data_IF_010457896810
#
_entry.id   IF_010457896810
#
_cell.length_a   1.000
_cell.length_b   1.000
_cell.length_c   1.000
_cell.angle_alpha   90.00
_cell.angle_beta   90.00
_cell.angle_gamma   90.00
#
_symmetry.space_group_name_H-M   'P 1'
#
loop_
_entity.id
_entity.type
_entity.pdbx_description
1 polymer ?
#
# COMPACT_ATOMS: atom_id res chain seq x y z
N UNK A 1 25.30 -9.53 1.36
CA UNK A 1 24.40 -10.27 1.00
C UNK A 1 22.74 -8.98 1.03
N UNK A 2 22.06 -8.37 0.08
CA UNK A 2 21.01 -8.06 0.54
C UNK A 2 20.42 -8.01 1.71
N UNK A 3 19.72 -6.99 2.40
CA UNK A 3 19.09 -7.69 3.71
C UNK A 3 18.03 -8.08 3.95
N UNK A 4 17.33 -7.47 2.49
CA UNK A 4 15.56 -7.56 2.32
C UNK A 4 15.79 -8.60 0.92
N UNK A 5 14.93 -9.56 0.92
CA UNK A 5 14.24 -10.50 -1.06
C UNK A 5 13.97 -11.43 -0.46
N UNK A 6 13.43 -11.89 -1.20
CA UNK A 6 12.14 -12.92 -1.85
C UNK A 6 12.20 -13.78 -2.75
N UNK A 7 13.35 -15.21 -2.29
CA UNK A 7 13.97 -15.74 -3.45
C UNK A 7 12.97 -17.41 -4.22
N UNK A 8 11.94 -16.93 -3.22
CA UNK A 8 11.00 -18.43 -3.58
C UNK A 8 9.32 -18.28 -2.52
N UNK A 9 8.09 -18.71 -3.27
CA UNK A 9 7.32 -19.00 -2.46
C UNK A 9 7.15 -19.28 -1.46
N UNK A 10 8.09 -21.03 -1.27
CA UNK A 10 8.17 -22.33 -0.52
C UNK A 10 9.21 -22.05 0.52
N UNK A 11 10.36 -21.36 0.46
CA UNK A 11 11.05 -21.22 1.16
C UNK A 11 10.64 -20.84 2.59
N UNK A 12 11.68 -21.17 3.45
CA UNK A 12 11.70 -20.47 5.02
C UNK A 12 11.32 -18.84 5.19
N UNK A 13 10.24 -18.49 5.34
CA UNK A 13 9.87 -17.09 5.64
C UNK A 13 10.47 -16.50 7.05
N UNK A 14 11.27 -15.56 6.98
CA UNK A 14 12.18 -14.52 7.90
C UNK A 14 11.50 -13.62 8.11
N UNK A 15 11.01 -12.50 7.62
CA UNK A 15 10.67 -11.40 7.80
C UNK A 15 9.09 -10.96 6.67
N UNK A 16 7.71 -10.47 7.45
CA UNK A 16 6.92 -10.50 6.58
C UNK A 16 6.14 -9.03 7.52
N UNK A 17 5.47 -8.20 5.85
CA UNK A 17 4.27 -7.15 6.61
C UNK A 17 3.33 -7.50 6.35
N UNK A 18 2.70 -7.21 7.16
CA UNK A 18 1.38 -7.38 7.33
C UNK A 18 0.50 -5.90 8.51
N UNK A 19 -1.04 -5.55 7.88
CA UNK A 19 -1.39 -4.43 7.81
C UNK A 19 -2.50 -5.07 9.49
N UNK A 20 -2.51 -4.43 10.53
CA UNK A 20 -4.02 -5.13 11.01
C UNK A 20 -5.48 -4.30 10.87
N UNK A 21 -6.51 -5.12 10.54
CA UNK A 21 -7.93 -4.07 10.36
C UNK A 21 -8.01 -3.33 11.54
N UNK A 22 -8.38 -1.86 11.28
CA UNK A 22 -8.85 -0.75 12.08
C UNK A 22 -9.22 0.36 11.82
N UNK A 23 -9.17 1.45 11.68
CA UNK A 23 -10.47 2.86 11.39
C UNK A 23 -11.22 2.98 10.23
N UNK A 24 -10.80 2.15 9.07
CA UNK A 24 -10.57 1.78 7.79
C UNK A 24 -12.04 1.31 7.30
N UNK A 25 -11.98 0.05 8.27
CA UNK A 25 -13.00 -1.03 8.44
C UNK A 25 -13.67 -0.65 9.37
N UNK A 26 -13.79 0.51 10.05
CA UNK A 26 -15.11 0.82 11.09
C UNK A 26 -15.79 1.78 10.26
N UNK A 27 -15.35 2.65 9.32
CA UNK A 27 -15.73 3.42 8.27
C UNK A 27 -16.24 2.83 6.79
N UNK A 28 -16.51 1.53 6.67
CA UNK A 28 -17.06 0.26 5.80
C UNK A 28 -18.29 0.59 6.05
N UNK A 29 -19.49 1.13 5.13
CA UNK A 29 -20.81 1.14 5.13
C UNK A 29 -21.31 0.14 3.74
N UNK A 30 -22.89 -0.44 4.06
CA UNK A 30 -23.12 -0.89 3.41
C UNK A 30 -22.65 -0.23 1.84
N UNK A 31 -23.07 1.33 1.63
CA UNK A 31 -23.87 2.34 0.85
C UNK A 31 -21.93 2.63 0.47
N UNK A 32 -20.82 2.27 0.83
CA UNK A 32 -19.29 2.54 0.29
C UNK A 32 -18.97 1.39 0.08
N UNK A 33 -19.02 0.26 0.46
CA UNK A 33 -18.14 -0.89 1.05
C UNK A 33 -17.88 -1.20 -0.73
N UNK A 34 -18.71 -1.63 -2.07
CA UNK A 34 -18.30 -1.86 -3.01
C UNK A 34 -16.96 -0.64 -4.28
N UNK A 35 -17.60 0.59 -3.38
CA UNK A 35 -16.91 1.80 -4.06
C UNK A 35 -15.09 1.23 -3.62
N UNK A 36 -14.75 1.09 -2.30
CA UNK A 36 -13.89 0.46 -1.23
C UNK A 36 -13.87 -0.49 -2.09
N UNK A 37 -13.87 -1.19 -2.98
CA UNK A 37 -13.82 -2.66 -2.74
C UNK A 37 -13.40 -3.70 -1.83
N UNK A 38 -14.57 -3.63 -1.01
CA UNK A 38 -14.62 -4.48 -0.15
C UNK A 38 -16.22 -5.13 0.09
N UNK A 39 -16.08 -6.67 -0.08
CA UNK A 39 -17.33 -6.84 -0.23
C UNK A 39 -18.67 -7.02 0.97
N UNK A 40 -17.79 -6.72 2.19
CA UNK A 40 -19.20 -7.01 3.09
C UNK A 40 -18.46 -5.74 4.30
N UNK A 41 -19.57 -5.12 5.25
CA UNK A 41 -19.33 -4.50 6.76
C UNK A 41 -18.55 -5.64 7.47
N UNK A 42 -17.67 -5.61 8.56
CA UNK A 42 -17.01 -6.96 8.65
C UNK A 42 -16.91 -6.27 10.52
N UNK A 43 -17.12 -7.67 11.37
CA UNK A 43 -16.80 -7.17 12.60
C UNK A 43 -15.31 -6.99 12.96
N UNK A 44 -15.22 -5.72 12.82
CA UNK A 44 -13.88 -5.27 13.14
C UNK A 44 -12.80 -5.88 14.75
N UNK A 45 -13.97 -6.12 16.03
CA UNK A 45 -12.98 -6.59 17.20
C UNK A 45 -12.72 -7.56 16.48
N UNK A 46 -13.59 -8.53 16.26
CA UNK A 46 -13.46 -9.60 15.76
C UNK A 46 -12.29 -10.04 14.81
N UNK A 47 -12.70 -9.31 13.56
CA UNK A 47 -11.24 -9.92 12.86
C UNK A 47 -10.13 -8.86 13.00
N UNK A 48 -9.76 -8.04 14.17
CA UNK A 48 -8.18 -7.97 14.90
C UNK A 48 -8.13 -9.36 15.33
N UNK A 49 -8.95 -9.56 16.45
CA UNK A 49 -8.61 -11.02 17.25
C UNK A 49 -8.45 -12.38 16.11
N UNK A 50 -8.77 -12.19 15.28
CA UNK A 50 -8.22 -13.40 14.28
C UNK A 50 -7.16 -12.76 13.35
N UNK A 51 -6.97 -11.88 13.21
CA UNK A 51 -5.69 -11.70 12.77
C UNK A 51 -4.73 -11.58 13.65
N UNK A 52 -4.91 -11.17 14.98
CA UNK A 52 -3.82 -11.09 16.12
C UNK A 52 -3.20 -13.00 16.14
N UNK A 53 -4.12 -14.00 15.83
CA UNK A 53 -3.80 -15.63 16.08
C UNK A 53 -3.22 -15.91 15.08
N UNK A 54 -3.31 -15.14 13.76
CA UNK A 54 -2.71 -15.50 12.85
C UNK A 54 -1.04 -15.24 12.47
N UNK A 55 -1.34 -13.56 13.28
CA UNK A 55 0.41 -13.23 13.80
C UNK A 55 1.37 -14.28 14.86
N UNK A 56 0.39 -14.43 15.40
CA UNK A 56 1.06 -15.12 16.64
C UNK A 56 1.37 -16.37 16.17
N UNK A 57 0.85 -16.89 15.20
CA UNK A 57 1.43 -18.34 14.86
C UNK A 57 2.58 -18.26 13.87
N UNK A 58 2.32 -17.42 12.99
CA UNK A 58 3.70 -16.53 12.48
C UNK A 58 5.05 -16.73 13.17
N UNK A 59 5.16 -15.54 14.61
CA UNK A 59 5.74 -15.24 15.10
C UNK A 59 6.88 -16.74 16.02
N UNK A 60 5.31 -17.41 16.14
CA UNK A 60 5.97 -19.14 17.13
C UNK A 60 6.73 -19.72 16.25
N UNK A 61 6.84 -19.21 14.92
CA UNK A 61 7.79 -20.18 14.35
C UNK A 61 8.80 -19.43 13.64
N UNK A 62 8.96 -18.26 14.23
CA UNK A 62 10.38 -17.87 13.99
C UNK A 62 10.55 -16.40 13.14
N UNK A 63 9.28 -16.13 12.45
CA UNK A 63 8.66 -15.32 11.70
C UNK A 63 8.84 -13.80 12.36
N UNK A 64 9.95 -13.00 12.13
CA UNK A 64 9.49 -11.27 12.53
C UNK A 64 8.27 -10.86 11.31
N UNK A 65 7.37 -10.08 12.22
CA UNK A 65 6.15 -9.58 11.46
C UNK A 65 6.75 -8.30 12.12
N UNK A 66 6.06 -7.40 10.71
CA UNK A 66 6.21 -5.66 10.80
C UNK A 66 4.82 -5.53 10.77
N UNK A 67 4.29 -3.97 10.90
CA UNK A 67 3.10 -3.69 10.99
C UNK A 67 2.79 -2.41 10.13
N UNK A 68 2.36 -2.77 8.97
CA UNK A 68 2.58 -1.50 7.74
C UNK A 68 1.89 0.20 8.73
N UNK A 69 1.02 -0.11 9.44
CA UNK A 69 0.60 0.79 10.24
C UNK A 69 1.72 1.67 10.97
N UNK A 70 2.66 0.61 11.78
CA UNK A 70 3.76 0.78 12.57
C UNK A 70 4.61 1.80 12.27
N UNK A 71 4.95 1.13 10.77
CA UNK A 71 6.39 1.15 9.93
C UNK A 71 5.90 2.96 9.63
N UNK A 72 4.19 2.72 8.82
CA UNK A 72 4.03 4.22 8.60
C UNK A 72 4.35 5.31 9.27
N UNK A 73 4.02 4.96 10.64
CA UNK A 73 4.13 6.16 11.79
C UNK A 73 5.52 5.89 12.11
N UNK A 74 6.17 5.20 12.38
CA UNK A 74 7.76 5.39 12.27
C UNK A 74 8.88 6.42 11.72
N UNK A 75 8.23 6.30 9.73
CA UNK A 75 8.77 6.63 9.28
C UNK A 75 8.16 8.29 8.66
N UNK A 76 7.04 8.67 9.62
CA UNK A 76 6.39 9.56 9.28
C UNK A 76 7.24 10.53 11.00
N UNK A 77 7.79 9.71 11.41
CA UNK A 77 9.04 11.10 12.24
C UNK A 77 9.77 11.60 11.92
N UNK A 78 10.35 11.10 10.14
CA UNK A 78 10.85 12.10 8.99
C UNK A 78 10.41 13.25 8.95
N UNK A 79 10.63 14.35 9.02
CA UNK A 79 9.71 16.09 8.42
C UNK A 79 9.76 15.48 6.84
N UNK A 80 10.72 14.76 6.05
CA UNK A 80 10.88 14.44 4.51
C UNK A 80 9.73 13.41 4.55
N UNK A 81 9.67 12.49 5.27
CA UNK A 81 8.35 11.38 5.38
C UNK A 81 6.85 12.83 5.00
N UNK A 82 6.83 13.30 5.55
CA UNK A 82 5.19 14.13 6.09
C UNK A 82 5.46 14.91 4.82
N UNK A 83 6.38 15.91 4.37
CA UNK A 83 6.55 16.44 3.46
C UNK A 83 5.88 15.86 2.05
N UNK A 84 6.35 14.59 1.76
CA UNK A 84 5.89 13.80 0.73
C UNK A 84 4.79 13.61 0.44
N UNK A 85 4.53 12.74 2.10
CA UNK A 85 2.68 12.51 2.37
C UNK A 85 1.79 13.96 1.95
N UNK A 86 2.51 15.01 2.73
CA UNK A 86 1.92 15.74 2.43
C UNK A 86 1.82 16.07 0.82
N UNK A 87 2.52 16.27 -0.44
CA UNK A 87 2.38 16.25 -1.50
C UNK A 87 1.70 15.13 -2.27
N UNK A 88 1.36 13.52 -2.29
CA UNK A 88 1.32 12.73 -2.58
C UNK A 88 -0.53 12.45 -2.18
N UNK A 89 -0.82 12.40 -0.92
CA UNK A 89 -2.00 11.83 0.02
C UNK A 89 -3.11 13.09 -0.04
N UNK A 90 -2.50 14.23 0.70
CA UNK A 90 -3.28 15.21 0.99
C UNK A 90 -3.16 16.88 0.72
N UNK A 91 -2.76 16.55 -0.90
CA UNK A 91 -2.41 17.46 -2.00
C UNK A 91 -3.78 18.25 -2.44
N UNK A 92 -3.86 19.51 -3.03
CA UNK A 92 -4.91 19.95 -3.63
C UNK A 92 -5.92 19.49 -4.43
N UNK A 93 -5.05 18.36 -5.30
CA UNK A 93 -6.08 17.18 -6.31
C UNK A 93 -7.05 16.43 -5.36
N UNK A 94 -6.09 16.16 -4.53
CA UNK A 94 -7.01 15.09 -3.43
C UNK A 94 -8.02 15.34 -2.09
N UNK A 95 -7.40 16.60 -1.93
CA UNK A 95 -8.93 17.44 -0.26
C UNK A 95 -8.74 18.35 -0.99
N UNK A 96 -8.62 18.81 -1.71
CA UNK A 96 -8.61 20.62 -2.14
C UNK A 96 -7.87 21.46 -1.90
N UNK A 97 -8.09 22.98 -2.23
CA UNK A 97 -7.20 23.85 -1.54
C UNK A 97 -7.17 24.11 0.04
N UNK A 98 -8.42 24.58 0.56
CA UNK A 98 -8.68 24.65 1.81
C UNK A 98 -8.45 22.92 2.32
N UNK A 99 -8.83 22.11 2.35
CA UNK A 99 -8.52 20.32 2.77
C UNK A 99 -6.93 20.57 2.94
N UNK A 100 -5.88 20.90 2.33
CA UNK A 100 -4.46 21.03 1.80
C UNK A 100 -3.94 22.08 2.65
N UNK A 101 -4.48 23.40 2.90
CA UNK A 101 -3.35 24.22 3.69
C UNK A 101 -3.92 23.57 5.31
N UNK A 102 -5.28 23.24 5.62
CA UNK A 102 -5.58 22.50 6.69
C UNK A 102 -4.41 21.77 6.90
N UNK A 103 -4.58 20.59 6.29
CA UNK A 103 -3.73 19.58 6.37
C UNK A 103 -1.95 19.85 6.31
N UNK A 104 -1.60 20.84 5.98
CA UNK A 104 0.04 20.96 6.20
C UNK A 104 -0.11 21.39 7.66
N UNK A 105 -0.79 22.11 8.65
CA UNK A 105 -0.38 22.74 9.86
C UNK A 105 -0.77 21.44 10.39
N UNK A 106 -2.00 20.92 10.29
CA UNK A 106 -2.04 19.20 10.94
C UNK A 106 -0.71 18.51 11.18
N UNK A 107 -0.12 18.14 9.89
CA UNK A 107 0.89 17.37 9.69
C UNK A 107 2.19 17.48 10.44
N UNK A 108 2.55 18.70 10.43
CA UNK A 108 3.34 19.52 11.18
C UNK A 108 3.49 19.24 12.82
N UNK A 109 1.96 19.04 12.92
CA UNK A 109 1.85 19.13 14.76
C UNK A 109 1.38 18.54 15.30
N UNK A 110 0.79 16.64 14.22
CA UNK A 110 0.46 15.87 15.36
C UNK A 110 0.88 15.02 15.30
N UNK A 111 1.26 14.05 16.39
CA UNK A 111 2.06 12.72 16.70
C UNK A 111 1.95 11.83 15.31
N UNK A 112 2.72 11.29 14.99
CA UNK A 112 2.61 10.12 13.89
C UNK A 112 1.88 9.06 13.68
N UNK A 113 1.34 8.33 14.82
CA UNK A 113 0.38 7.29 15.18
C UNK A 113 -1.04 8.11 14.84
N UNK A 114 -1.21 9.41 15.19
CA UNK A 114 -2.65 9.78 14.45
C UNK A 114 -2.16 10.15 13.15
N UNK A 115 -1.68 10.72 12.56
CA UNK A 115 -1.25 10.93 10.97
C UNK A 115 -1.64 9.69 10.35
N UNK A 116 -0.49 8.34 10.65
CA UNK A 116 -0.83 6.84 10.20
C UNK A 116 -1.71 6.61 10.07
N UNK A 117 -3.07 6.44 11.07
CA UNK A 117 -4.39 6.06 11.84
C UNK A 117 -5.70 6.96 10.78
N UNK A 118 -5.06 8.20 10.93
CA UNK A 118 -5.78 9.02 9.75
C UNK A 118 -5.58 8.44 8.13
N UNK A 119 -4.47 8.72 7.83
CA UNK A 119 -4.01 8.30 6.61
C UNK A 119 -4.58 6.78 5.78
N UNK A 120 -4.53 6.08 7.06
CA UNK A 120 -5.47 5.01 6.12
C UNK A 120 -6.25 4.53 6.59
N UNK A 121 -7.26 5.29 7.87
CA UNK A 121 -8.59 5.09 8.64
C UNK A 121 -9.54 6.30 6.74
N UNK A 122 -8.99 7.03 6.80
CA UNK A 122 -9.30 8.26 6.04
C UNK A 122 -9.56 9.48 6.47
N UNK A 123 -9.91 10.63 6.18
CA UNK A 123 -10.42 11.96 6.99
C UNK A 123 -12.13 12.00 6.56
N UNK A 124 -12.68 12.44 8.00
CA UNK A 124 -13.70 13.34 7.69
C UNK A 124 -13.98 14.47 7.69
N UNK A 125 -15.11 15.01 7.60
CA UNK A 125 -14.99 16.38 7.89
C UNK A 125 -15.12 17.43 9.37
N UNK A 126 -15.97 16.14 10.20
CA UNK A 126 -15.66 15.75 12.15
C UNK A 126 -14.17 15.81 12.05
N UNK A 127 -13.60 15.18 11.59
CA UNK A 127 -11.81 14.78 11.83
C UNK A 127 -11.13 16.48 11.71
N UNK A 128 -11.17 17.43 10.47
CA UNK A 128 -10.88 18.43 10.20
C UNK A 128 -11.27 19.71 11.39
N UNK A 129 -12.55 19.99 12.45
CA UNK A 129 -12.66 20.07 13.50
C UNK A 129 -12.91 22.08 13.27
N UNK A 130 -12.92 21.90 12.22
CA UNK A 130 -13.51 23.48 11.33
C UNK A 130 -13.04 24.08 10.10
N UNK A 131 -13.51 22.86 9.20
CA UNK A 131 -13.39 22.74 7.89
C UNK A 131 -14.04 23.91 7.15
N UNK A 132 -13.33 24.79 5.75
CA UNK A 132 -14.15 25.42 4.87
C UNK A 132 -13.53 25.32 3.91
N UNK A 133 -14.15 26.01 2.74
CA UNK A 133 -14.30 26.05 1.44
C UNK A 133 -14.89 25.01 0.61
N UNK A 134 -15.30 24.86 -0.82
CA UNK A 134 -15.82 24.54 -1.39
C UNK A 134 -16.37 22.74 -1.04
N UNK A 135 -14.98 21.70 -0.94
CA UNK A 135 -15.16 20.74 -1.13
C UNK A 135 -16.38 20.68 0.32
N UNK A 136 -16.10 21.14 1.39
CA UNK A 136 -16.33 21.23 2.92
C UNK A 136 -17.59 21.58 2.49
N UNK A 137 -18.47 22.64 1.95
CA UNK A 137 -19.35 23.34 1.68
C UNK A 137 -20.42 22.40 0.87
N UNK A 138 -20.05 21.58 0.14
CA UNK A 138 -20.42 20.88 -0.74
C UNK A 138 -20.23 19.05 -0.36
N UNK A 139 -20.06 18.92 0.91
CA UNK A 139 -20.08 17.44 1.22
C UNK A 139 -21.14 17.41 2.23
N UNK A 140 -21.28 16.34 2.08
CA UNK A 140 -22.62 15.55 2.79
C UNK A 140 -22.24 15.11 4.27
N UNK A 141 -22.50 15.68 6.14
CA UNK A 141 -22.03 15.12 6.43
C UNK A 141 -21.69 13.54 6.94
N UNK A 142 -22.13 12.24 6.46
CA UNK A 142 -20.92 11.66 5.71
C UNK A 142 -19.99 11.08 5.50
N UNK A 143 -19.62 12.08 4.63
CA UNK A 143 -18.71 12.32 3.23
C UNK A 143 -17.21 12.43 4.22
N UNK A 144 -16.72 11.27 3.21
CA UNK A 144 -15.13 11.33 3.09
C UNK A 144 -14.26 11.91 2.54
N UNK A 145 -13.46 13.12 3.39
CA UNK A 145 -12.89 14.37 2.98
C UNK A 145 -11.56 13.38 2.16
N UNK A 146 -10.86 12.22 2.60
CA UNK A 146 -9.86 11.60 2.77
C UNK A 146 -10.53 9.97 2.72
N UNK A 147 -10.97 9.37 1.41
CA UNK A 147 -11.22 8.00 1.45
C UNK A 147 -10.58 6.73 2.55
N UNK A 148 -10.92 6.12 3.19
CA UNK A 148 -10.31 4.70 3.71
C UNK A 148 -9.44 3.74 3.01
N UNK A 149 -8.72 3.13 2.94
CA UNK A 149 -8.05 2.19 2.93
C UNK A 149 -8.51 0.75 3.37
N UNK A 150 -9.42 0.16 3.15
CA UNK A 150 -9.71 -0.85 3.86
C UNK A 150 -8.75 -2.64 3.25
N UNK A 151 -8.52 -2.29 1.85
CA UNK A 151 -7.99 -3.23 1.13
C UNK A 151 -6.32 -3.28 1.38
N UNK A 152 -5.98 -2.08 2.79
CA UNK A 152 -4.26 -1.92 2.81
C UNK A 152 -4.18 -3.47 3.81
N UNK A 153 -5.29 -4.14 4.53
CA UNK A 153 -5.00 -5.37 5.08
C UNK A 153 -4.57 -6.53 4.23
N UNK A 154 -4.46 -6.49 3.03
CA UNK A 154 -4.08 -7.28 2.00
C UNK A 154 -2.86 -6.93 1.45
N UNK A 155 -1.44 -6.81 1.74
CA UNK A 155 -0.37 -6.46 1.71
C UNK A 155 0.24 -6.62 0.35
N UNK A 156 -0.15 -7.96 -0.23
CA UNK A 156 0.40 -8.62 -1.03
C UNK A 156 0.01 -7.60 -2.55
N UNK A 157 -0.70 -6.60 -2.33
CA UNK A 157 -0.84 -6.40 -3.49
C UNK A 157 -0.17 -4.96 -4.22
N UNK A 158 0.46 -3.91 -2.77
CA UNK A 158 0.13 -2.81 -3.15
C UNK A 158 2.05 -2.63 -3.04
N UNK A 159 2.77 -4.22 -2.70
CA UNK A 159 3.88 -4.42 -3.44
C UNK A 159 4.91 -5.41 -3.42
N UNK A 160 6.14 -5.63 -4.49
CA UNK A 160 5.92 -7.12 -4.32
C UNK A 160 7.68 -7.12 -4.78
N UNK A 161 8.06 -7.95 -3.32
CA UNK A 161 9.52 -8.65 -3.60
C UNK A 161 9.95 -9.45 -4.40
N UNK A 162 10.89 -9.25 -5.23
CA UNK A 162 11.35 -10.25 -6.40
C UNK A 162 12.40 -10.23 -6.28
N UNK A 163 13.38 -10.96 -5.19
CA UNK A 163 14.65 -11.49 -5.47
C UNK A 163 15.63 -10.16 -4.17
N UNK A 164 16.57 -9.68 -4.72
CA UNK A 164 17.17 -8.28 -4.02
C UNK A 164 16.12 -7.17 -4.52
N UNK A 165 15.43 -7.40 -5.11
CA UNK A 165 14.41 -5.84 -5.96
C UNK A 165 12.83 -5.81 -5.38
N UNK A 166 12.08 -5.01 -5.23
CA UNK A 166 10.87 -4.55 -4.79
C UNK A 166 10.17 -4.09 -6.63
N UNK A 167 9.04 -3.80 -6.37
CA UNK A 167 7.58 -3.64 -7.42
C UNK A 167 7.01 -2.74 -6.58
N UNK A 168 6.60 -1.37 -6.62
CA UNK A 168 6.03 -0.24 -5.88
C UNK A 168 4.53 -0.12 -7.02
N UNK A 169 3.90 -1.12 -6.82
CA UNK A 169 2.96 -1.91 -7.29
C UNK A 169 1.81 -0.51 -8.46
N UNK A 170 1.92 -0.21 -9.77
CA UNK A 170 0.86 1.03 -9.96
C UNK A 170 -0.58 0.08 -10.21
N UNK A 171 -1.45 0.64 -9.25
CA UNK A 171 -2.68 -0.58 -8.85
C UNK A 171 -3.81 -0.14 -10.33
N UNK A 172 -4.42 -1.10 -10.60
CA UNK A 172 -5.76 -1.27 -11.43
C UNK A 172 -7.08 -0.15 -10.92
N UNK A 173 -7.22 0.20 -9.99
CA UNK A 173 -8.18 0.20 -9.20
C UNK A 173 -7.53 1.62 -8.77
N UNK A 174 -8.08 3.22 -8.95
CA UNK A 174 -7.98 4.18 -8.26
C UNK A 174 -8.19 4.58 -6.37
N UNK A 175 -8.96 3.42 -6.19
CA UNK A 175 -9.26 3.42 -4.93
C UNK A 175 -8.41 2.78 -4.14
N UNK A 176 -7.39 2.10 -4.73
CA UNK A 176 -6.29 1.40 -3.61
C UNK A 176 -4.60 2.14 -4.15
N UNK A 177 -4.95 2.96 -4.54
CA UNK A 177 -3.31 3.76 -4.74
C UNK A 177 -2.81 4.37 -3.57
N UNK A 178 -3.73 4.61 -2.60
CA UNK A 178 -3.45 4.89 -1.75
C UNK A 178 -2.48 4.42 -0.43
N UNK A 179 -3.30 2.82 -1.02
CA UNK A 179 -2.40 1.51 0.00
C UNK A 179 -0.60 2.11 -0.85
N UNK A 180 -0.49 1.74 -2.04
CA UNK A 180 1.16 2.19 -2.78
C UNK A 180 1.57 2.97 -2.02
N UNK A 181 1.27 4.46 -1.90
CA UNK A 181 1.81 5.59 -1.53
C UNK A 181 2.13 5.26 0.02
N UNK A 182 1.19 4.78 0.58
CA UNK A 182 1.90 4.22 2.04
C UNK A 182 3.13 3.15 2.47
N UNK A 183 2.61 2.25 1.16
CA UNK A 183 4.11 1.41 1.07
C UNK A 183 5.11 2.26 1.16
N UNK A 184 5.36 2.65 -0.28
CA UNK A 184 6.12 3.71 -0.88
C UNK A 184 6.61 4.42 0.38
N UNK A 185 6.04 5.14 1.20
CA UNK A 185 6.17 6.19 1.92
C UNK A 185 7.09 5.08 3.00
N UNK A 186 6.74 3.72 3.94
CA UNK A 186 7.58 3.15 4.64
C UNK A 186 8.66 2.86 3.77
N UNK A 187 9.08 2.73 2.70
CA UNK A 187 9.86 1.95 1.93
C UNK A 187 10.72 3.17 1.97
N UNK A 188 10.60 4.45 1.72
CA UNK A 188 11.27 5.45 1.30
C UNK A 188 12.02 6.00 2.59
N UNK A 189 11.56 6.12 3.65
CA UNK A 189 11.81 6.94 4.53
C UNK A 189 11.70 5.79 6.21
N UNK A 190 11.63 4.90 6.25
CA UNK A 190 11.39 4.09 7.43
C UNK A 190 13.04 3.64 7.62
N UNK A 191 13.26 3.80 8.95
CA UNK A 191 15.06 3.91 9.30
C UNK A 191 15.25 2.18 8.98
N UNK A 192 14.45 1.70 8.86
CA UNK A 192 14.83 -0.19 9.08
C UNK A 192 14.88 -0.84 7.38
N UNK A 193 14.44 0.36 6.11
CA UNK A 193 15.23 0.29 4.95
C UNK A 193 16.29 1.17 4.58
N UNK A 194 15.83 2.48 5.11
CA UNK A 194 17.12 3.42 4.86
C UNK A 194 18.68 3.32 5.28
N UNK A 195 18.25 2.62 6.26
CA UNK A 195 19.67 1.79 7.12
C UNK A 195 20.52 1.21 6.59
N UNK A 196 19.44 0.15 5.93
CA UNK A 196 20.26 -0.78 5.16
C UNK A 196 20.48 -0.54 3.69
N UNK A 197 20.70 0.97 3.27
CA UNK A 197 20.86 1.25 2.29
C UNK A 197 20.11 1.49 0.92
N UNK A 198 18.81 1.61 1.46
CA UNK A 198 17.56 1.71 0.49
C UNK A 198 16.61 0.78 0.12
N UNK A 199 15.73 0.39 -0.64
CA UNK A 199 15.62 -0.43 -1.31
C UNK A 199 15.44 -0.58 -3.14
N UNK A 200 15.86 -0.76 -3.50
CA UNK A 200 15.81 -1.27 -5.40
C UNK A 200 14.22 -1.41 -6.01
N UNK A 201 14.20 -0.31 -6.13
CA UNK A 201 12.61 -0.10 -7.08
C UNK A 201 12.83 -0.66 -8.41
N UNK A 202 12.14 -2.05 -8.56
CA UNK A 202 12.82 -2.09 -10.21
C UNK A 202 11.36 -1.70 -10.80
N UNK A 203 10.17 -1.44 -10.63
CA UNK A 203 9.20 -1.16 -11.31
C UNK A 203 7.72 -0.35 -10.58
N UNK A 204 7.54 0.54 -10.40
CA UNK A 204 6.47 1.62 -9.64
C UNK A 204 6.93 2.71 -9.10
N UNK A 205 6.20 3.37 -8.61
CA UNK A 205 6.28 4.15 -7.64
C UNK A 205 5.71 5.44 -8.06
N UNK A 206 5.36 6.69 -7.36
CA UNK A 206 4.67 7.72 -7.72
C UNK A 206 5.22 8.57 -8.69
N UNK A 207 6.67 8.50 -8.85
CA UNK A 207 7.05 9.76 -9.55
C UNK A 207 7.01 10.05 -10.44
N UNK A 208 6.13 8.87 -11.52
CA UNK A 208 6.00 9.22 -12.65
C UNK A 208 4.45 8.68 -13.39
N UNK A 209 3.85 9.17 -14.19
CA UNK A 209 2.96 8.62 -14.98
C UNK A 209 2.96 7.31 -15.29
N UNK A 210 2.35 6.21 -14.84
CA UNK A 210 2.64 4.76 -15.60
C UNK A 210 1.59 4.70 -16.99
N UNK A 211 0.64 5.76 -16.99
CA UNK A 211 -0.38 5.47 -18.00
C UNK A 211 -1.38 4.35 -18.02
N UNK A 212 -1.06 3.24 -19.00
CA UNK A 212 -1.87 1.83 -18.77
C UNK A 212 -0.88 0.70 -18.35
N UNK A 213 -0.14 1.12 -17.40
CA UNK A 213 0.80 0.14 -16.62
C UNK A 213 0.07 -0.31 -15.55
N UNK A 214 -0.69 -1.49 -15.27
CA UNK A 214 -0.95 -1.94 -13.63
C UNK A 214 -0.47 -3.14 -13.25
N UNK A 215 0.19 -3.81 -12.31
CA UNK A 215 0.79 -5.04 -12.06
C UNK A 215 -0.29 -4.58 -10.32
N UNK A 216 -0.59 -5.89 -9.88
CA UNK A 216 -0.90 -6.27 -8.64
C UNK A 216 -0.07 -7.58 -8.07
N UNK A 217 0.49 -7.41 -6.66
CA UNK A 217 1.04 -8.68 -6.27
C UNK A 217 0.66 -9.47 -6.30
N UNK A 218 -0.51 -9.85 -6.30
CA UNK A 218 -1.35 -11.73 -6.19
C UNK A 218 -1.09 -11.97 -7.29
N UNK A 219 -0.59 -11.06 -8.38
CA UNK A 219 0.08 -11.57 -9.90
C UNK A 219 1.32 -12.06 -9.78
N UNK A 220 2.09 -12.15 -8.96
CA UNK A 220 4.04 -11.79 -8.97
C UNK A 220 4.12 -13.05 -8.08
N UNK A 221 4.42 -14.32 -8.78
CA UNK A 221 5.46 -15.04 -7.80
C UNK A 221 6.60 -15.05 -8.40
N UNK A 222 7.86 -14.77 -7.09
CA UNK A 222 9.36 -15.13 -7.33
C UNK A 222 9.43 -17.05 -6.88
N UNK A 223 9.49 -17.50 -8.35
CA UNK A 223 9.58 -19.17 -7.94
C UNK A 223 10.62 -19.89 -7.85
N UNK A 224 12.04 -19.31 -7.88
CA UNK A 224 12.97 -19.60 -7.64
C UNK A 224 13.66 -19.87 -8.69
N UNK A 225 15.09 -20.38 -8.81
CA UNK A 225 16.19 -20.70 -9.89
C UNK A 225 16.05 -19.49 -10.91
N UNK A 226 15.41 -18.01 -10.77
CA UNK A 226 15.89 -16.89 -11.12
C UNK A 226 14.82 -16.89 -11.95
N UNK A 227 13.89 -17.85 -11.72
CA UNK A 227 12.91 -17.24 -12.50
C UNK A 227 11.34 -16.86 -11.79
N UNK A 228 10.99 -15.75 -12.55
CA UNK A 228 9.13 -14.98 -11.84
C UNK A 228 8.77 -15.74 -12.91
N UNK A 229 7.28 -16.26 -12.25
CA UNK A 229 5.95 -16.03 -12.80
C UNK A 229 5.15 -15.04 -12.55
N UNK A 230 4.46 -14.54 -13.51
CA UNK A 230 3.42 -13.19 -13.85
C UNK A 230 1.54 -13.72 -14.24
N UNK A 231 0.71 -13.13 -13.42
CA UNK A 231 -0.04 -13.82 -13.94
C UNK A 231 -0.59 -12.36 -14.72
N UNK A 232 -1.09 -12.29 -16.33
CA UNK A 232 -1.81 -11.65 -16.68
C UNK A 232 -3.30 -11.54 -16.85
N UNK A 233 -3.65 -10.43 -15.47
CA UNK A 233 -5.22 -10.42 -15.29
C UNK A 233 -6.21 -9.38 -15.48
N UNK A 234 -6.79 -8.84 -14.64
CA UNK A 234 -7.91 -7.53 -15.18
C UNK A 234 -6.79 -6.53 -14.41
N UNK A 235 -6.22 -6.93 -13.73
CA UNK A 235 -5.35 -5.64 -12.76
C UNK A 235 -3.78 -6.15 -13.09
N UNK A 236 -3.26 -7.12 -13.87
CA UNK A 236 -1.69 -6.78 -14.44
C UNK A 236 -2.06 -7.02 -15.70
N UNK A 237 -1.47 -6.01 -16.57
CA UNK A 237 -1.38 -5.83 -17.98
C UNK A 237 -0.23 -6.35 -19.07
N UNK A 238 -0.12 -6.92 -20.10
CA UNK A 238 0.85 -7.09 -20.50
C UNK A 238 1.89 -6.13 -20.93
N UNK A 239 1.81 -5.16 -20.83
CA UNK A 239 2.48 -4.14 -20.74
C UNK A 239 3.49 -4.10 -19.41
N UNK A 240 2.81 -4.20 -18.00
CA UNK A 240 3.52 -4.12 -16.54
C UNK A 240 4.40 -5.43 -17.25
N UNK A 241 4.05 -6.13 -17.53
CA UNK A 241 5.07 -8.00 -17.15
C UNK A 241 6.03 -7.58 -18.39
N UNK A 242 5.92 -6.67 -19.53
CA UNK A 242 6.44 -6.42 -20.52
C UNK A 242 8.02 -5.64 -19.83
N UNK A 243 7.63 -4.52 -19.37
CA UNK A 243 8.39 -3.64 -18.34
C UNK A 243 9.27 -3.93 -16.91
N UNK A 244 8.41 -4.72 -16.16
CA UNK A 244 9.19 -5.54 -15.16
C UNK A 244 10.06 -6.85 -15.67
N UNK A 245 9.95 -7.52 -17.02
CA UNK A 245 11.04 -8.63 -17.45
C UNK A 245 12.05 -7.53 -17.64
N UNK A 246 11.63 -6.51 -18.58
CA UNK A 246 13.25 -6.15 -18.86
C UNK A 246 14.15 -5.69 -17.74
N UNK A 247 13.31 -4.35 -16.71
CA UNK A 247 14.01 -4.27 -15.06
C UNK A 247 14.77 -5.32 -14.74
N UNK A 248 14.25 -6.84 -14.46
CA UNK A 248 14.63 -7.67 -13.81
C UNK A 248 15.86 -8.18 -14.85
N UNK A 249 15.80 -8.87 -16.15
CA UNK A 249 16.64 -9.00 -16.99
C UNK A 249 18.18 -8.21 -16.99
N UNK A 250 17.69 -6.84 -16.68
CA UNK A 250 19.51 -5.82 -16.52
C UNK A 250 19.74 -5.60 -15.57
N UNK A 251 19.24 -5.64 -14.56
CA UNK A 251 19.30 -6.03 -12.83
C UNK A 251 19.85 -7.27 -12.91
N UNK A 252 20.24 -8.55 -13.91
CA UNK A 252 20.80 -9.80 -13.82
C UNK A 252 20.38 -11.26 -13.13
N UNK A 253 19.47 -10.85 -11.90
CA UNK A 253 19.15 -11.72 -11.03
C UNK A 253 17.75 -12.50 -11.56
N UNK A 254 17.51 -11.84 -12.43
CA UNK A 254 16.52 -13.28 -12.95
C UNK A 254 16.72 -13.36 -14.48
N UNK A 255 16.78 -14.23 -14.66
CA UNK A 255 16.94 -14.90 -16.31
C UNK A 255 15.55 -15.54 -16.94
N UNK A 256 14.60 -15.84 -16.61
CA UNK A 256 13.19 -16.68 -16.79
C UNK A 256 12.01 -15.35 -16.24
N UNK A 257 11.01 -15.19 -17.28
CA UNK A 257 9.47 -14.56 -16.83
C UNK A 257 8.83 -15.43 -17.76
N UNK A 258 7.86 -15.94 -17.02
CA UNK A 258 6.66 -17.23 -17.32
C UNK A 258 5.61 -16.17 -17.30
N UNK A 259 4.90 -15.47 -17.89
CA UNK A 259 3.77 -14.87 -18.29
C UNK A 259 2.30 -15.47 -18.49
N UNK A 260 1.44 -16.14 -17.13
CA UNK A 260 0.20 -16.80 -17.31
C UNK A 260 -0.90 -15.86 -17.50
N UNK A 261 -1.47 -16.18 -18.92
CA UNK A 261 -2.86 -15.97 -19.30
C UNK A 261 -3.70 -16.19 -18.72
N UNK A 262 -4.30 -15.34 -17.56
CA UNK A 262 -5.84 -15.81 -16.95
C UNK A 262 -6.94 -15.44 -17.98
N UNK A 263 -7.49 -16.33 -18.09
CA UNK A 263 -8.84 -16.08 -18.44
C UNK A 263 -9.78 -14.97 -17.93
N UNK A 264 -10.32 -14.12 -18.96
CA UNK A 264 -11.21 -13.21 -18.61
C UNK A 264 -11.80 -13.75 -17.97
N UNK A 265 -12.15 -13.86 -16.45
CA UNK A 265 -13.71 -13.94 -15.94
C UNK A 265 -14.79 -13.13 -16.09
N UNK A 266 -15.72 -14.37 -16.95
CA UNK A 266 -17.39 -14.07 -17.33
C UNK A 266 -17.71 -13.91 -15.87
N UNK A 267 -18.15 -13.08 -15.05
CA UNK A 267 -19.60 -13.21 -13.44
C UNK A 267 -20.06 -12.20 -14.99
#
# INVERSE_FOLDING_TARGET
>A
MNEFGVYSEVGKLRKVLVHRPGLEHQRLTPSNAEELLFDEVMWVSRAKAEHDAFVEVMRHRGVEVFYAETLLAEALEDAAARVWISAHMLSERMIGISGAEMAQGWIETAQPVEIAELLIGGITGADAKAGHGLLYASADPGSMLLPPLPNLMYQRDPSSWIYGGVTINPMAKPARRGETLIVEAIYRFHPMFVDSGGVDVVLGGSDQDWGRVTIEGGDVMPIGNQAVMIGMSERTTPQAVSLLARALFAAGEVDHVLAVHLPKRRR
#
